data_IF_148938954155
#
_entry.id   IF_148938954155
#
_cell.length_a   1.000
_cell.length_b   1.000
_cell.length_c   1.000
_cell.angle_alpha   90.00
_cell.angle_beta   90.00
_cell.angle_gamma   90.00
#
_symmetry.space_group_name_H-M   'P 1'
#
loop_
_entity.id
_entity.type
_entity.pdbx_description
1 polymer ?
#
# COMPACT_ATOMS: atom_id res chain seq x y z
N UNK A 1 21.56 42.69 -9.50
CA UNK A 1 20.13 42.86 -9.14
C UNK A 1 20.26 41.10 -8.74
N UNK A 2 20.32 40.63 -7.46
CA UNK A 2 20.46 39.52 -6.50
C UNK A 2 19.47 38.79 -6.35
N UNK A 3 18.35 38.02 -6.92
CA UNK A 3 17.52 37.62 -6.39
C UNK A 3 17.91 36.20 -5.70
N UNK A 4 17.61 36.41 -4.16
CA UNK A 4 17.96 35.15 -3.37
C UNK A 4 17.03 34.69 -3.23
N UNK A 5 16.51 32.93 -3.75
CA UNK A 5 15.32 32.35 -3.31
C UNK A 5 15.47 31.83 -2.52
N UNK A 6 14.36 32.40 -1.43
CA UNK A 6 14.32 31.94 0.03
C UNK A 6 14.29 30.26 0.03
N UNK A 7 14.96 29.54 0.50
CA UNK A 7 14.68 28.21 1.01
C UNK A 7 14.04 27.97 1.52
N UNK A 8 12.45 27.50 1.21
CA UNK A 8 11.54 26.92 2.45
C UNK A 8 12.22 26.41 3.27
N UNK A 9 12.73 26.26 4.30
CA UNK A 9 13.33 25.59 5.28
C UNK A 9 12.48 25.07 6.41
N UNK A 10 11.44 23.86 5.73
CA UNK A 10 10.51 22.97 6.40
C UNK A 10 11.22 22.67 7.62
N UNK A 11 10.86 22.43 8.94
CA UNK A 11 11.23 21.97 10.04
C UNK A 11 11.52 20.46 9.84
N UNK A 12 12.54 19.88 10.67
CA UNK A 12 12.96 19.01 10.45
C UNK A 12 12.00 18.12 10.72
N UNK A 13 11.32 17.12 10.09
CA UNK A 13 10.31 15.95 9.99
C UNK A 13 10.87 14.78 11.21
N UNK A 14 10.29 14.46 12.13
CA UNK A 14 11.10 12.98 12.61
C UNK A 14 10.41 11.77 11.40
N UNK A 15 11.74 10.55 11.68
CA UNK A 15 11.90 9.84 10.61
C UNK A 15 10.37 9.17 10.37
N UNK A 16 9.42 8.64 11.62
CA UNK A 16 7.85 8.01 11.44
C UNK A 16 7.15 8.80 10.95
N UNK A 17 7.14 10.20 10.62
CA UNK A 17 6.36 10.90 9.93
C UNK A 17 6.53 10.93 8.58
N UNK A 18 8.09 10.38 8.42
CA UNK A 18 8.07 11.00 6.70
C UNK A 18 7.82 9.57 6.02
N UNK A 19 8.02 8.37 6.89
CA UNK A 19 7.08 7.34 6.42
C UNK A 19 5.65 6.69 6.39
N UNK A 20 4.94 7.97 7.34
CA UNK A 20 3.49 7.87 7.07
C UNK A 20 3.27 8.72 6.03
N UNK A 21 3.70 9.72 5.53
CA UNK A 21 3.36 10.48 4.61
C UNK A 21 3.40 9.75 3.12
N UNK A 22 4.69 8.90 3.18
CA UNK A 22 5.08 8.39 2.20
C UNK A 22 4.24 7.17 1.47
N UNK A 23 3.53 6.70 2.53
CA UNK A 23 2.55 5.80 2.55
C UNK A 23 1.07 5.91 2.67
N UNK A 24 0.58 7.47 2.23
CA UNK A 24 -0.11 8.32 2.31
C UNK A 24 -1.69 7.30 3.17
N UNK A 25 -1.86 7.72 4.28
CA UNK A 25 -2.45 7.27 4.77
C UNK A 25 -3.60 7.06 4.64
N UNK A 26 -4.29 8.42 4.19
CA UNK A 26 -6.04 8.56 3.90
C UNK A 26 -6.29 7.48 2.63
N UNK A 27 -5.47 7.08 1.87
CA UNK A 27 -5.98 6.51 0.72
C UNK A 27 -5.56 4.50 0.80
N UNK A 28 -5.11 4.47 2.39
CA UNK A 28 -4.79 2.74 2.82
C UNK A 28 -6.49 2.38 3.82
N UNK A 29 -7.21 3.25 4.07
CA UNK A 29 -8.96 3.34 4.65
C UNK A 29 -9.31 2.84 4.01
N UNK A 30 -9.79 3.44 2.07
CA UNK A 30 -10.61 2.37 1.00
C UNK A 30 -10.75 1.01 0.94
N UNK A 31 -9.18 0.37 0.71
CA UNK A 31 -9.07 -1.04 0.25
C UNK A 31 -9.38 -2.00 1.64
N UNK A 32 -8.59 -1.62 2.68
CA UNK A 32 -9.56 -2.26 4.08
C UNK A 32 -10.94 -2.49 4.41
N UNK A 33 -11.67 -0.91 4.30
CA UNK A 33 -12.85 -1.11 4.52
C UNK A 33 -13.57 -1.99 3.15
N UNK A 34 -12.63 -2.01 1.64
CA UNK A 34 -13.47 -3.05 0.71
C UNK A 34 -13.91 -4.38 1.50
N UNK A 35 -12.40 -4.84 1.83
CA UNK A 35 -12.38 -6.06 2.68
C UNK A 35 -13.10 -6.33 3.78
N UNK A 36 -13.46 -5.48 4.50
CA UNK A 36 -14.33 -5.70 5.76
C UNK A 36 -15.88 -5.53 5.24
N UNK A 37 -16.26 -5.12 4.09
CA UNK A 37 -17.06 -5.22 3.54
C UNK A 37 -17.60 -6.26 2.11
N UNK A 38 -16.48 -6.87 2.14
CA UNK A 38 -16.56 -8.35 1.05
C UNK A 38 -16.78 -9.47 1.90
N UNK A 39 -16.12 -9.26 3.31
CA UNK A 39 -16.33 -10.13 4.48
C UNK A 39 -17.53 -10.65 5.28
N UNK A 40 -18.29 -9.20 5.45
CA UNK A 40 -19.95 -9.39 6.17
C UNK A 40 -20.63 -9.86 4.73
N UNK A 41 -20.42 -9.31 3.39
CA UNK A 41 -21.25 -9.68 2.29
C UNK A 41 -21.53 -11.44 2.20
N UNK A 42 -19.93 -11.93 2.12
CA UNK A 42 -19.88 -13.30 2.30
C UNK A 42 -20.38 -13.89 3.45
N UNK A 43 -20.52 -13.34 4.68
CA UNK A 43 -21.26 -14.30 5.44
C UNK A 43 -22.78 -14.00 6.00
N UNK A 44 -23.35 -12.77 4.88
CA UNK A 44 -24.47 -12.69 4.84
C UNK A 44 -24.96 -13.67 4.08
N UNK A 45 -24.10 -13.98 3.11
CA UNK A 45 -24.82 -14.79 1.36
C UNK A 45 -24.61 -16.04 2.25
N UNK A 46 -23.75 -16.86 3.28
CA UNK A 46 -24.34 -17.82 3.51
C UNK A 46 -25.31 -18.55 4.17
N UNK A 47 -25.70 -19.62 3.78
CA UNK A 47 -26.48 -20.49 4.06
C UNK A 47 -27.09 -20.43 5.57
N UNK A 48 -25.64 -20.87 6.70
CA UNK A 48 -25.77 -20.86 7.44
C UNK A 48 -24.83 -19.93 8.48
N UNK A 49 -24.95 -18.68 9.12
CA UNK A 49 -24.63 -17.97 9.61
C UNK A 49 -24.07 -18.35 10.78
N UNK A 50 -22.61 -18.37 10.64
CA UNK A 50 -21.35 -18.70 11.45
C UNK A 50 -22.05 -17.77 12.45
N UNK A 51 -21.55 -18.13 14.21
CA UNK A 51 -21.58 -17.37 15.12
C UNK A 51 -20.14 -15.96 14.70
N UNK A 52 -20.72 -14.59 14.80
CA UNK A 52 -19.41 -14.21 15.38
C UNK A 52 -18.10 -14.06 16.30
N UNK A 53 -17.10 -14.74 16.36
CA UNK A 53 -15.95 -15.33 17.14
C UNK A 53 -14.70 -14.81 16.78
N UNK A 54 -14.25 -14.33 17.60
CA UNK A 54 -12.94 -13.65 18.03
C UNK A 54 -12.07 -14.57 16.52
N UNK A 55 -12.14 -16.02 15.97
CA UNK A 55 -11.63 -16.62 15.19
C UNK A 55 -12.06 -16.47 14.18
N UNK A 56 -13.40 -16.14 13.43
CA UNK A 56 -13.88 -15.48 12.14
C UNK A 56 -13.49 -14.29 12.27
N UNK A 57 -13.61 -13.19 13.49
CA UNK A 57 -12.77 -12.08 13.26
C UNK A 57 -11.23 -11.84 12.42
N UNK A 58 -10.24 -12.28 13.34
CA UNK A 58 -8.86 -12.46 13.15
C UNK A 58 -8.64 -12.62 11.43
N UNK A 59 -9.15 -13.56 10.34
CA UNK A 59 -9.01 -13.88 8.67
C UNK A 59 -9.33 -12.39 8.23
N UNK A 60 -10.63 -11.49 8.74
CA UNK A 60 -11.07 -10.32 7.80
C UNK A 60 -10.14 -9.31 8.49
N UNK A 61 -9.73 -9.18 10.16
CA UNK A 61 -8.77 -8.31 10.65
C UNK A 61 -6.77 -8.59 9.68
N UNK A 62 -6.43 -9.76 9.29
CA UNK A 62 -5.40 -10.02 8.33
C UNK A 62 -5.51 -9.43 7.21
N UNK A 63 -6.79 -9.71 6.72
CA UNK A 63 -7.43 -8.97 5.48
C UNK A 63 -7.13 -7.74 4.67
N UNK A 64 -7.73 -7.14 6.33
CA UNK A 64 -8.05 -5.03 5.68
C UNK A 64 -6.97 -4.98 5.95
N UNK A 65 -5.86 -5.60 7.29
CA UNK A 65 -4.77 -5.07 7.47
C UNK A 65 -3.66 -5.37 5.95
N UNK A 66 -3.74 -6.41 5.49
CA UNK A 66 -3.45 -6.80 3.95
C UNK A 66 -2.99 -5.41 3.06
N UNK A 67 -4.43 -5.37 2.99
CA UNK A 67 -5.14 -4.37 1.84
C UNK A 67 -4.48 -3.05 1.77
N UNK A 68 -4.79 -2.92 3.34
CA UNK A 68 -4.00 -1.49 3.71
C UNK A 68 -2.33 -1.21 3.40
N UNK A 69 -1.90 -2.26 3.82
CA UNK A 69 -0.41 -2.41 3.85
C UNK A 69 -0.04 -2.45 2.31
N UNK A 70 -0.53 -3.48 1.82
CA UNK A 70 -0.34 -3.48 0.29
C UNK A 70 -0.51 -2.33 -0.78
N UNK A 71 -1.11 -1.10 -0.27
CA UNK A 71 -1.88 -0.18 -0.67
C UNK A 71 -0.45 1.23 -0.57
N UNK A 72 -0.15 0.81 0.56
CA UNK A 72 1.19 1.82 1.13
C UNK A 72 2.31 1.12 -0.21
N UNK A 73 2.68 0.21 -0.25
CA UNK A 73 3.46 -0.70 -0.77
C UNK A 73 3.65 -0.12 -2.17
N UNK A 74 2.16 0.07 -2.98
CA UNK A 74 2.18 0.27 -4.50
C UNK A 74 2.13 2.28 -4.58
N UNK A 75 1.59 2.48 -2.87
CA UNK A 75 1.89 4.53 -3.01
C UNK A 75 3.59 4.26 -3.14
N UNK A 76 4.19 3.63 -2.20
CA UNK A 76 6.03 3.85 -2.68
C UNK A 76 6.03 3.27 -3.87
N UNK A 77 6.21 2.74 -4.32
CA UNK A 77 6.17 1.79 -5.58
C UNK A 77 6.14 3.51 -6.87
N UNK A 78 4.56 3.80 -7.02
CA UNK A 78 4.46 4.89 -7.28
C UNK A 78 5.11 5.78 -7.33
N UNK A 79 5.11 6.42 -6.56
CA UNK A 79 6.36 7.92 -6.01
C UNK A 79 7.51 7.16 -6.25
N UNK A 80 8.44 5.87 -6.20
CA UNK A 80 9.56 5.74 -7.13
C UNK A 80 9.50 6.23 -8.24
N UNK A 81 8.71 5.60 -9.16
CA UNK A 81 8.67 5.51 -10.68
C UNK A 81 8.04 6.92 -11.27
N UNK A 82 7.72 7.88 -10.52
CA UNK A 82 7.17 8.61 -10.44
C UNK A 82 7.91 9.93 -10.24
N UNK A 83 9.27 9.68 -9.90
CA UNK A 83 10.11 10.74 -9.02
C UNK A 83 10.42 12.12 -9.53
N UNK A 84 10.42 12.30 -10.72
CA UNK A 84 10.59 13.32 -11.94
C UNK A 84 9.44 14.12 -12.63
N UNK A 85 8.30 13.45 -12.54
CA UNK A 85 7.12 14.20 -12.17
C UNK A 85 6.39 14.50 -10.95
N UNK A 86 6.76 14.12 -9.64
CA UNK A 86 6.95 14.71 -8.75
C UNK A 86 7.56 15.73 -8.17
N UNK A 87 8.67 15.59 -8.77
CA UNK A 87 9.75 16.82 -8.45
C UNK A 87 9.49 18.20 -8.88
N UNK A 88 7.89 18.00 -9.96
CA UNK A 88 8.33 19.25 -10.46
C UNK A 88 6.55 19.39 -9.93
N UNK A 89 5.50 18.57 -9.95
CA UNK A 89 3.89 18.72 -9.43
C UNK A 89 4.09 18.60 -7.91
N UNK A 90 4.84 17.96 -7.23
CA UNK A 90 4.73 17.31 -5.78
C UNK A 90 5.50 17.93 -5.03
N UNK A 91 6.29 18.74 -4.85
CA UNK A 91 8.19 18.66 -4.97
C UNK A 91 8.23 18.82 -2.98
N UNK A 92 7.18 18.69 -2.46
CA UNK A 92 7.05 18.39 -1.02
C UNK A 92 6.92 17.38 -0.55
N UNK A 93 6.70 16.17 -1.47
CA UNK A 93 6.57 15.00 -1.21
C UNK A 93 8.12 14.10 -0.33
N UNK A 94 8.44 13.37 0.08
CA UNK A 94 9.13 12.75 0.80
C UNK A 94 10.22 12.69 -0.17
N UNK A 95 9.98 11.65 -1.18
CA UNK A 95 11.11 11.33 -1.72
C UNK A 95 11.54 12.71 -2.92
N UNK A 96 10.60 13.59 -3.43
CA UNK A 96 11.48 14.38 -4.11
C UNK A 96 12.20 15.81 -3.35
N UNK A 97 11.38 16.12 -2.02
CA UNK A 97 12.28 17.17 -1.34
C UNK A 97 13.54 16.70 -0.78
N UNK A 98 14.03 15.41 -0.85
CA UNK A 98 14.93 14.43 -0.33
C UNK A 98 14.89 13.72 0.98
N UNK A 99 13.42 14.28 2.19
CA UNK A 99 13.22 14.01 3.20
C UNK A 99 13.15 12.21 2.96
N UNK A 100 13.34 11.46 2.18
CA UNK A 100 13.65 9.95 1.81
C UNK A 100 14.66 9.74 0.62
N UNK A 101 15.67 8.88 1.09
CA UNK A 101 16.56 8.73 0.43
C UNK A 101 15.81 7.40 -1.13
N UNK A 102 16.59 7.29 -1.81
CA UNK A 102 16.00 6.29 -2.66
C UNK A 102 15.88 4.79 -2.22
N UNK A 103 17.24 4.92 -1.37
CA UNK A 103 16.92 3.30 -0.74
C UNK A 103 16.06 3.15 0.25
N UNK A 104 16.24 4.22 0.68
CA UNK A 104 15.17 4.51 2.26
C UNK A 104 13.42 3.84 1.48
N UNK A 105 13.07 4.43 0.45
CA UNK A 105 12.28 4.40 -0.42
C UNK A 105 11.45 2.82 -1.59
N UNK A 106 12.75 2.23 -1.56
CA UNK A 106 12.64 0.57 -1.95
C UNK A 106 12.79 0.19 -0.90
N UNK A 107 13.25 0.24 0.35
CA UNK A 107 13.45 -0.81 1.08
C UNK A 107 11.75 -1.09 2.13
N UNK A 108 11.01 0.78 2.23
CA UNK A 108 9.70 0.99 2.51
C UNK A 108 9.03 -0.06 1.84
N UNK A 109 9.10 0.13 0.29
CA UNK A 109 8.05 -0.32 -0.71
C UNK A 109 8.41 -1.81 -0.44
N UNK A 110 9.55 -3.08 -0.39
CA UNK A 110 9.59 -3.82 -0.61
C UNK A 110 9.43 -4.69 0.99
N UNK A 111 9.26 -4.15 2.43
CA UNK A 111 9.01 -4.49 3.82
C UNK A 111 7.35 -4.52 3.86
N UNK A 112 6.77 -3.40 3.26
CA UNK A 112 5.67 -3.13 3.50
C UNK A 112 4.68 -4.39 2.23
N UNK A 113 5.29 -4.46 1.07
CA UNK A 113 5.40 -5.60 0.23
C UNK A 113 5.03 -6.67 0.63
N UNK A 114 5.90 -7.40 1.57
CA UNK A 114 6.73 -8.64 2.01
C UNK A 114 5.23 -8.98 3.35
N UNK A 115 5.41 -8.04 4.26
CA UNK A 115 4.28 -7.66 5.22
C UNK A 115 2.65 -7.89 4.87
N UNK A 116 2.22 -7.40 3.50
CA UNK A 116 1.48 -7.78 3.20
C UNK A 116 1.32 -9.04 2.16
N UNK A 117 1.97 -9.33 2.17
CA UNK A 117 2.21 -11.47 1.58
C UNK A 117 1.90 -11.94 2.93
N UNK A 118 2.62 -11.58 3.98
CA UNK A 118 2.29 -12.69 5.05
C UNK A 118 0.83 -12.78 5.63
N UNK A 119 0.73 -11.01 5.86
CA UNK A 119 -0.64 -11.05 6.38
C UNK A 119 -1.91 -11.47 5.43
N UNK A 120 -1.55 -11.83 4.16
CA UNK A 120 -2.52 -12.32 2.77
C UNK A 120 -2.53 -13.88 3.63
N UNK A 121 -1.33 -14.57 3.78
CA UNK A 121 -1.15 -15.82 4.03
C UNK A 121 -1.79 -15.89 5.13
N UNK A 122 -1.77 -15.14 6.52
CA UNK A 122 -2.66 -15.32 7.79
C UNK A 122 -4.20 -14.65 7.35
N UNK A 123 -4.55 -14.27 6.18
CA UNK A 123 -5.95 -13.85 6.33
C UNK A 123 -6.82 -15.06 5.87
N UNK A 124 -6.22 -16.40 5.75
CA UNK A 124 -6.51 -17.89 5.64
C UNK A 124 -6.93 -18.65 7.68
N UNK A 125 -8.03 -18.93 7.70
CA UNK A 125 -8.17 -20.06 8.72
C UNK A 125 -7.23 -20.89 8.85
N UNK A 126 -6.50 -21.03 9.99
CA UNK A 126 -5.32 -22.29 9.99
C UNK A 126 -6.03 -23.91 9.42
N UNK A 127 -7.25 -24.23 9.76
CA UNK A 127 -7.86 -25.06 8.93
C UNK A 127 -8.06 -25.39 7.41
N UNK A 128 -7.87 -24.62 6.58
CA UNK A 128 -8.38 -23.71 5.61
C UNK A 128 -6.98 -24.60 4.78
N UNK A 129 -7.53 -25.40 4.18
CA UNK A 129 -6.60 -26.35 2.38
C UNK A 129 -5.99 -25.40 1.89
N UNK A 130 -6.34 -24.20 1.40
CA UNK A 130 -6.31 -23.15 0.75
C UNK A 130 -5.86 -21.62 1.02
N UNK A 131 -5.39 -21.20 0.29
CA UNK A 131 -4.84 -20.02 0.59
C UNK A 131 -5.06 -18.92 -0.88
N UNK A 132 -5.96 -18.96 -1.35
CA UNK A 132 -6.96 -17.96 -2.65
C UNK A 132 -6.31 -16.98 -2.57
N UNK A 133 -6.47 -16.33 -1.31
CA UNK A 133 -6.46 -14.68 -0.99
C UNK A 133 -4.88 -14.53 -0.83
N UNK A 134 -3.95 -14.89 -0.28
CA UNK A 134 -2.44 -15.37 -1.17
C UNK A 134 -1.91 -15.05 -2.47
N UNK A 135 -2.84 -15.78 -3.34
CA UNK A 135 -2.33 -15.86 -4.71
C UNK A 135 -2.85 -14.97 -5.61
N UNK A 136 -4.70 -14.44 -4.96
CA UNK A 136 -4.80 -13.28 -5.39
C UNK A 136 -4.04 -11.72 -5.23
N UNK A 137 -3.81 -12.10 -4.05
CA UNK A 137 -2.63 -10.83 -3.62
C UNK A 137 -1.04 -10.54 -4.56
N UNK A 138 -0.22 -11.73 -4.68
CA UNK A 138 0.67 -12.17 -5.63
C UNK A 138 0.31 -11.38 -6.85
N UNK A 139 -0.83 -11.97 -6.97
CA UNK A 139 -0.94 -11.27 -9.00
C UNK A 139 -1.73 -9.78 -9.13
N UNK A 140 -2.14 -9.72 -7.63
CA UNK A 140 -2.63 -7.76 -7.62
C UNK A 140 -0.76 -7.36 -7.61
N UNK A 141 0.12 -7.75 -6.69
CA UNK A 141 1.75 -7.26 -6.73
C UNK A 141 1.60 -7.08 -7.95
N UNK A 142 2.02 -8.58 -9.08
CA UNK A 142 1.87 -8.21 -10.31
C UNK A 142 1.87 -6.78 -10.92
N UNK A 143 0.16 -6.99 -10.81
CA UNK A 143 -0.66 -6.18 -11.75
C UNK A 143 -0.08 -4.32 -11.00
N UNK A 144 0.08 -4.21 -9.84
CA UNK A 144 0.04 -3.17 -9.60
C UNK A 144 2.11 -3.04 -10.32
N UNK A 145 2.74 -4.09 -10.46
CA UNK A 145 3.93 -3.68 -10.70
C UNK A 145 3.62 -3.25 -12.02
N UNK A 146 2.92 -3.55 -13.15
CA UNK A 146 2.67 -3.58 -14.70
C UNK A 146 2.68 -2.08 -14.76
N UNK A 147 1.80 -1.95 -13.74
CA UNK A 147 0.84 -0.61 -14.05
C UNK A 147 2.34 0.50 -13.87
N UNK A 148 2.86 0.32 -12.66
CA UNK A 148 3.61 1.48 -12.43
C UNK A 148 4.90 1.75 -12.70
N UNK A 149 6.22 -0.03 -13.15
CA UNK A 149 7.45 0.02 -13.51
C UNK A 149 7.41 -0.81 -14.69
N UNK A 150 8.52 -0.58 -15.63
CA UNK A 150 8.91 -1.66 -16.54
C UNK A 150 8.83 -2.74 -16.57
N UNK A 151 8.23 -3.57 -17.65
CA UNK A 151 8.83 -3.50 -19.14
C UNK A 151 7.63 -2.55 -19.39
N UNK A 152 6.18 -2.59 -19.21
CA UNK A 152 5.12 -2.48 -19.57
C UNK A 152 4.70 -0.84 -19.50
N UNK A 153 4.61 -0.67 -17.61
CA UNK A 153 3.87 0.56 -17.20
C UNK A 153 3.13 1.18 -17.78
N UNK A 154 2.04 0.52 -17.47
CA UNK A 154 0.20 0.83 -18.35
C UNK A 154 0.03 2.49 -18.07
N UNK A 155 0.41 2.43 -17.03
CA UNK A 155 0.25 3.89 -16.87
C UNK A 155 0.72 5.27 -17.74
N UNK A 156 2.36 5.05 -17.70
CA UNK A 156 2.81 6.23 -18.58
C UNK A 156 2.70 6.03 -20.18
N UNK A 157 1.93 4.72 -20.74
CA UNK A 157 1.44 4.73 -22.10
C UNK A 157 -0.15 4.95 -22.10
N UNK A 158 -0.84 5.39 -20.97
CA UNK A 158 -2.34 5.65 -21.03
C UNK A 158 -3.20 5.03 -21.77
N UNK A 159 -3.08 3.63 -20.63
CA UNK A 159 -3.47 2.12 -21.11
C UNK A 159 -4.09 1.91 -19.74
#
# INVERSE_FOLDING_TARGET
MTGSAVAAGTAPRGQPRVFLDFARPFTLMPPALGVVSGAVTAWGAGHHKLPVTVTLMLPVLYGALMAAVLNAANNALNQIYDLDIDRVNKPARPLPSGALTMREAWAFTIVTCAAAWVLAWLAAPAEAAHHECFWIVVVTTGLCWIYSAPPIWTKRRGI
#
